data_IF_905206102272
#
_entry.id   IF_905206102272
#
_cell.length_a   1.000
_cell.length_b   1.000
_cell.length_c   1.000
_cell.angle_alpha   90.00
_cell.angle_beta   90.00
_cell.angle_gamma   90.00
#
_symmetry.space_group_name_H-M   'P 1'
#
loop_
_entity.id
_entity.type
_entity.pdbx_description
1 polymer ?
#
# COMPACT_ATOMS: atom_id res chain seq x y z
N UNK A 1 86.77 -21.78 -28.73
CA UNK A 1 87.19 -21.79 -27.75
C UNK A 1 87.12 -20.58 -27.07
N UNK A 2 86.30 -20.16 -26.43
CA UNK A 2 86.11 -19.14 -25.37
C UNK A 2 84.68 -19.52 -24.35
N UNK A 3 84.67 -18.88 -23.41
CA UNK A 3 83.90 -19.53 -22.33
C UNK A 3 82.55 -18.79 -21.73
N UNK A 4 81.78 -19.89 -21.48
CA UNK A 4 80.74 -19.83 -19.64
C UNK A 4 80.38 -17.81 -19.66
N UNK A 5 78.87 -17.87 -19.76
CA UNK A 5 78.62 -18.12 -17.82
C UNK A 5 76.73 -18.02 -18.11
N UNK A 6 76.55 -19.01 -17.39
CA UNK A 6 75.05 -18.97 -16.95
C UNK A 6 74.86 -18.06 -15.90
N UNK A 7 73.51 -17.72 -15.92
CA UNK A 7 73.27 -16.41 -15.01
C UNK A 7 71.69 -16.85 -15.06
N UNK A 8 71.26 -17.63 -13.45
CA UNK A 8 70.04 -18.25 -13.05
C UNK A 8 69.36 -17.47 -11.91
N UNK A 9 68.09 -17.03 -12.24
CA UNK A 9 67.80 -16.44 -11.50
C UNK A 9 67.12 -16.62 -10.40
N UNK A 10 67.07 -16.49 -9.61
CA UNK A 10 66.24 -16.71 -7.76
C UNK A 10 65.35 -16.23 -7.39
N UNK A 11 64.03 -16.52 -7.81
CA UNK A 11 62.96 -16.32 -7.06
C UNK A 11 62.59 -16.26 -6.37
N UNK A 12 62.60 -15.31 -5.46
CA UNK A 12 62.55 -14.65 -3.99
C UNK A 12 60.64 -15.02 -3.86
N UNK A 13 60.60 -15.91 -2.71
CA UNK A 13 59.38 -16.52 -2.20
C UNK A 13 59.20 -15.30 -1.07
N UNK A 14 58.03 -14.61 -1.42
CA UNK A 14 57.44 -13.24 -0.27
C UNK A 14 56.69 -14.13 0.57
N UNK A 15 56.85 -13.94 1.51
CA UNK A 15 55.75 -14.19 2.69
C UNK A 15 54.35 -13.56 2.93
N UNK A 16 53.38 -14.61 3.51
CA UNK A 16 51.92 -13.94 3.43
C UNK A 16 51.93 -13.09 4.45
N UNK A 17 51.25 -11.69 3.90
CA UNK A 17 50.71 -10.66 5.09
C UNK A 17 49.90 -10.72 5.38
N UNK A 18 49.43 -10.23 6.97
CA UNK A 18 48.04 -10.80 8.06
C UNK A 18 47.47 -9.58 7.62
N UNK A 19 46.50 -9.82 6.88
CA UNK A 19 45.11 -9.16 7.08
C UNK A 19 44.89 -8.71 8.41
N UNK A 20 45.11 -7.23 8.43
CA UNK A 20 44.21 -6.50 10.03
C UNK A 20 43.09 -6.44 9.72
N UNK A 21 42.61 -6.97 10.34
CA UNK A 21 40.73 -6.88 10.39
C UNK A 21 40.31 -5.20 10.79
N UNK A 22 39.99 -4.08 9.93
CA UNK A 22 39.71 -3.03 10.28
C UNK A 22 38.28 -2.77 10.90
N UNK A 23 38.56 -2.52 12.82
CA UNK A 23 37.02 -2.18 13.71
C UNK A 23 36.15 -1.62 12.97
N UNK A 24 35.67 -2.24 12.52
CA UNK A 24 33.93 -1.21 11.69
C UNK A 24 33.80 -1.17 12.91
N UNK A 25 33.69 0.68 13.37
CA UNK A 25 33.56 1.56 14.57
C UNK A 25 32.05 1.51 13.95
N UNK A 26 31.23 1.22 15.12
CA UNK A 26 30.05 1.10 14.97
C UNK A 26 29.62 2.96 15.26
N UNK A 27 28.67 3.61 14.30
CA UNK A 27 28.43 4.53 14.31
C UNK A 27 26.71 4.73 14.94
N UNK A 28 26.97 4.86 16.16
CA UNK A 28 25.71 4.89 17.35
C UNK A 28 24.74 6.25 16.74
N UNK A 29 24.05 5.63 15.04
CA UNK A 29 22.92 6.33 15.11
C UNK A 29 22.24 6.75 16.22
N UNK A 30 22.57 7.91 16.87
CA UNK A 30 21.46 8.54 18.27
C UNK A 30 19.91 8.99 17.36
N UNK A 31 18.98 8.37 16.67
CA UNK A 31 18.19 8.43 16.11
C UNK A 31 17.45 9.51 16.71
N UNK A 32 17.80 10.90 16.85
CA UNK A 32 16.40 11.93 17.10
C UNK A 32 15.46 11.79 17.21
N UNK A 33 14.52 11.58 18.06
CA UNK A 33 12.97 10.93 17.80
C UNK A 33 12.55 12.60 17.79
N UNK A 34 11.97 12.48 16.16
CA UNK A 34 11.18 13.64 15.09
C UNK A 34 10.03 13.23 16.18
N UNK A 35 9.82 14.61 16.92
CA UNK A 35 8.67 15.26 17.40
C UNK A 35 7.42 15.72 16.71
N UNK A 36 7.24 14.37 15.47
CA UNK A 36 6.25 13.63 14.95
C UNK A 36 5.25 12.84 15.13
N UNK A 37 4.38 12.74 15.91
CA UNK A 37 3.83 11.67 16.58
C UNK A 37 2.88 10.97 16.29
N UNK A 38 3.35 10.34 15.28
CA UNK A 38 2.89 9.31 14.45
C UNK A 38 1.81 8.37 15.73
N UNK A 39 0.77 8.16 15.45
CA UNK A 39 -0.16 6.75 15.93
C UNK A 39 0.90 5.37 16.57
N UNK A 40 0.50 5.39 17.14
CA UNK A 40 1.19 4.22 17.69
C UNK A 40 0.94 2.62 17.14
N UNK A 41 1.29 1.59 16.41
CA UNK A 41 0.74 1.25 15.60
C UNK A 41 -0.12 0.11 16.47
N UNK A 42 -0.33 -0.15 17.72
CA UNK A 42 -1.90 -0.44 18.84
C UNK A 42 -2.59 0.28 18.20
N UNK A 43 -2.32 1.84 17.97
CA UNK A 43 -3.38 2.65 18.25
C UNK A 43 -3.91 2.62 16.84
N UNK A 44 -3.53 2.45 15.88
CA UNK A 44 -3.72 2.05 14.42
C UNK A 44 -4.41 0.64 14.06
N UNK A 45 -3.82 -0.56 14.96
CA UNK A 45 -4.48 -1.74 14.62
C UNK A 45 -6.32 -1.16 14.97
N UNK A 46 -6.18 -0.68 16.49
CA UNK A 46 -7.53 -0.18 16.71
C UNK A 46 -8.49 0.51 16.34
N UNK A 47 -8.23 1.09 15.70
CA UNK A 47 -8.68 2.21 14.88
C UNK A 47 -8.78 1.43 13.27
N UNK A 48 -8.23 0.56 13.04
CA UNK A 48 -8.59 0.07 11.65
C UNK A 48 -9.96 -1.04 11.77
N UNK A 49 -10.03 -1.76 13.66
CA UNK A 49 -10.89 -2.55 13.65
C UNK A 49 -11.93 -1.67 14.36
N UNK A 50 -12.36 -0.21 14.82
CA UNK A 50 -13.37 0.47 14.62
C UNK A 50 -14.46 0.81 13.64
N UNK A 51 -13.49 1.28 12.75
CA UNK A 51 -13.94 1.17 11.41
C UNK A 51 -14.62 0.14 10.86
N UNK A 52 -14.13 -1.05 10.94
CA UNK A 52 -14.53 -2.00 10.20
C UNK A 52 -16.17 -2.30 11.12
N UNK A 53 -15.55 -2.46 12.60
CA UNK A 53 -17.40 -2.39 13.24
C UNK A 53 -18.41 -1.74 13.19
N UNK A 54 -17.47 -0.34 13.01
CA UNK A 54 -18.76 1.04 12.74
C UNK A 54 -19.30 0.65 11.06
N UNK A 55 -18.56 0.10 10.37
CA UNK A 55 -19.54 -0.39 9.29
C UNK A 55 -20.01 -1.72 8.85
N UNK A 56 -20.60 -2.02 10.39
CA UNK A 56 -21.36 -3.10 10.43
C UNK A 56 -20.74 -4.51 10.30
N UNK A 57 -19.59 -4.62 10.04
CA UNK A 57 -18.70 -6.08 10.36
C UNK A 57 -18.47 -6.77 11.50
N UNK A 58 -19.49 -6.37 11.90
CA UNK A 58 -19.31 -7.66 13.50
C UNK A 58 -19.66 -8.71 13.49
N UNK A 59 -20.47 -9.35 12.72
CA UNK A 59 -20.06 -11.16 13.00
C UNK A 59 -19.45 -11.55 12.33
N UNK A 60 -18.31 -12.41 12.94
CA UNK A 60 -17.61 -13.60 12.38
C UNK A 60 -16.16 -12.85 12.79
N UNK A 61 -15.99 -11.74 13.02
CA UNK A 61 -14.45 -11.10 12.71
C UNK A 61 -14.20 -10.43 11.70
N UNK A 62 -13.20 -9.37 11.72
CA UNK A 62 -12.39 -8.79 10.35
C UNK A 62 -11.23 -9.77 10.34
N UNK A 63 -10.72 -10.18 8.61
CA UNK A 63 -9.60 -10.54 8.28
C UNK A 63 -8.86 -9.79 8.75
N UNK A 64 -7.61 -10.39 9.20
CA UNK A 64 -6.19 -9.86 9.95
C UNK A 64 -5.54 -9.13 8.88
N UNK A 65 -5.40 -9.41 7.54
CA UNK A 65 -4.81 -9.07 6.61
C UNK A 65 -5.47 -7.51 6.03
N UNK A 66 -6.65 -7.92 6.10
CA UNK A 66 -7.53 -5.88 5.84
C UNK A 66 -7.26 -5.32 6.82
N UNK A 67 -7.48 -5.48 8.23
CA UNK A 67 -6.86 -4.80 9.60
C UNK A 67 -5.33 -3.95 9.17
N UNK A 68 -4.54 -4.73 8.85
CA UNK A 68 -3.20 -4.63 8.31
C UNK A 68 -3.07 -3.39 7.53
N UNK A 69 -3.76 -3.97 6.41
CA UNK A 69 -3.49 -2.94 5.23
C UNK A 69 -4.31 -1.23 5.61
N UNK A 70 -5.35 -1.62 6.33
CA UNK A 70 -6.20 -0.40 7.15
C UNK A 70 -4.78 0.30 8.09
N UNK A 71 -4.31 -0.76 9.19
CA UNK A 71 -3.42 0.09 9.85
C UNK A 71 -2.19 0.28 8.95
N UNK A 72 -1.82 0.72 7.97
CA UNK A 72 -0.54 0.95 7.17
C UNK A 72 0.65 -0.19 7.79
N UNK A 73 0.43 -1.43 8.01
CA UNK A 73 1.72 -1.95 8.82
C UNK A 73 1.71 -2.90 7.59
N UNK A 74 2.86 -2.45 6.81
CA UNK A 74 4.06 -3.02 5.75
C UNK A 74 4.25 -4.80 6.56
N UNK A 75 4.99 -4.58 7.21
CA UNK A 75 5.45 -5.91 7.93
C UNK A 75 4.55 -6.64 8.69
N UNK A 76 4.38 -8.16 8.23
CA UNK A 76 3.51 -8.90 9.02
C UNK A 76 4.29 -9.46 10.38
N UNK A 77 4.79 -9.51 10.27
CA UNK A 77 5.78 -9.57 11.82
C UNK A 77 5.66 -8.85 12.49
N UNK A 78 5.45 -7.26 12.16
CA UNK A 78 5.63 -6.37 12.97
C UNK A 78 3.74 -6.57 13.04
N UNK A 79 3.21 -6.48 12.54
CA UNK A 79 1.64 -6.32 12.91
C UNK A 79 1.15 -7.92 13.88
N UNK A 80 1.63 -9.39 13.68
CA UNK A 80 1.19 -9.99 14.47
C UNK A 80 2.13 -9.64 15.70
N UNK A 81 3.00 -9.49 16.21
CA UNK A 81 3.53 -9.11 17.44
C UNK A 81 2.51 -8.18 18.31
N UNK A 82 2.52 -7.15 17.19
CA UNK A 82 1.57 -5.94 17.75
C UNK A 82 0.14 -6.24 18.32
N UNK A 83 -0.55 -7.26 17.46
CA UNK A 83 -2.08 -8.12 17.11
C UNK A 83 -1.80 -8.78 18.76
N UNK A 84 -1.03 -9.69 18.60
CA UNK A 84 -0.76 -10.53 19.75
C UNK A 84 -0.47 -9.29 21.38
N UNK A 85 0.31 -8.44 21.41
CA UNK A 85 0.06 -7.68 22.35
C UNK A 85 -1.16 -6.99 22.64
N UNK A 86 -2.05 -6.77 21.99
CA UNK A 86 -3.23 -6.62 22.02
C UNK A 86 -4.03 -7.27 23.00
N UNK A 87 -4.17 -8.81 22.26
CA UNK A 87 -5.03 -10.02 22.33
C UNK A 87 -4.70 -10.09 23.95
N UNK A 88 -3.35 -10.52 24.20
CA UNK A 88 -2.58 -11.25 25.12
C UNK A 88 -2.56 -11.06 26.56
N UNK A 89 -2.01 -9.70 26.19
CA UNK A 89 -1.35 -8.23 27.46
C UNK A 89 -2.22 -7.35 27.76
N UNK A 90 -3.40 -6.88 27.15
CA UNK A 90 -4.17 -5.86 26.72
C UNK A 90 -5.49 -6.21 26.71
N UNK A 91 -5.90 -7.46 26.49
CA UNK A 91 -7.36 -7.83 26.18
C UNK A 91 -8.51 -6.95 25.41
N UNK A 92 -7.83 -6.31 24.26
CA UNK A 92 -8.63 -5.32 23.83
C UNK A 92 -8.99 -5.76 22.86
N UNK A 93 -8.35 -7.19 21.67
CA UNK A 93 -8.96 -7.73 20.76
C UNK A 93 -9.17 -9.03 21.00
N UNK A 94 -9.83 -9.72 20.62
CA UNK A 94 -10.09 -11.08 20.40
C UNK A 94 -9.91 -12.02 18.85
N UNK A 95 -9.40 -13.19 18.94
CA UNK A 95 -9.79 -13.51 17.45
C UNK A 95 -10.38 -15.04 17.55
N UNK A 96 -11.60 -14.46 16.49
CA UNK A 96 -12.71 -15.48 16.39
C UNK A 96 -11.92 -16.56 15.62
N UNK A 97 -11.34 -16.31 14.80
CA UNK A 97 -10.45 -17.52 13.75
C UNK A 97 -8.91 -17.47 13.70
N UNK A 98 -8.27 -18.51 13.17
CA UNK A 98 -6.74 -17.90 12.58
C UNK A 98 -6.55 -16.95 11.80
N UNK A 99 -7.97 -16.35 10.80
CA UNK A 99 -7.64 -15.10 9.70
C UNK A 99 -8.28 -13.74 10.50
N UNK A 100 -9.27 -13.83 11.25
CA UNK A 100 -10.30 -12.74 11.84
C UNK A 100 -9.71 -12.71 13.10
N UNK A 101 -10.14 -11.00 13.77
CA UNK A 101 -9.99 -10.76 14.40
C UNK A 101 -11.34 -9.56 14.81
N UNK A 102 -11.85 -9.34 16.12
CA UNK A 102 -12.59 -8.17 16.84
C UNK A 102 -12.56 -7.43 17.50
N UNK A 103 -12.39 -6.64 18.20
CA UNK A 103 -12.89 -5.60 19.35
C UNK A 103 -13.71 -6.09 20.27
N UNK A 104 -12.89 -6.59 21.93
CA UNK A 104 -13.43 -6.49 22.83
C UNK A 104 -14.32 -5.43 23.40
N UNK A 105 -14.95 -5.54 24.65
CA UNK A 105 -15.79 -4.29 25.18
C UNK A 105 -14.26 -2.73 25.30
N UNK A 106 -13.18 -3.98 26.27
CA UNK A 106 -12.49 -3.27 26.61
C UNK A 106 -11.75 -2.47 25.34
N UNK A 107 -11.40 -2.85 24.57
CA UNK A 107 -10.87 -2.17 23.48
C UNK A 107 -11.85 -1.01 22.92
N UNK A 108 -12.80 -1.52 22.27
CA UNK A 108 -14.21 -0.41 21.91
C UNK A 108 -14.00 1.14 23.38
N UNK A 109 -13.68 0.88 25.04
CA UNK A 109 -13.68 1.95 25.69
C UNK A 109 -12.41 2.55 25.46
N UNK A 110 -11.39 2.17 25.32
CA UNK A 110 -9.74 2.57 24.49
C UNK A 110 -10.17 3.33 23.28
N UNK A 111 -10.53 2.84 22.37
CA UNK A 111 -10.70 3.44 21.29
C UNK A 111 -11.73 4.90 21.57
N UNK A 112 -12.12 4.65 21.92
CA UNK A 112 -13.07 6.01 22.72
C UNK A 112 -13.07 6.94 23.27
N UNK A 113 -11.96 6.46 24.54
CA UNK A 113 -10.90 7.04 24.90
C UNK A 113 -9.85 8.01 23.83
N UNK A 114 -9.55 7.38 23.11
CA UNK A 114 -8.64 7.75 22.08
C UNK A 114 -8.39 8.71 20.76
N UNK A 115 -9.97 8.57 20.34
CA UNK A 115 -10.46 8.80 18.98
C UNK A 115 -11.59 9.67 19.28
N UNK A 116 -12.01 9.29 20.19
CA UNK A 116 -13.62 9.90 20.61
C UNK A 116 -14.70 9.74 19.61
N UNK A 117 -15.75 9.73 20.63
CA UNK A 117 -17.03 9.12 19.91
C UNK A 117 -17.54 9.35 18.58
N UNK A 118 -16.70 10.81 17.70
CA UNK A 118 -17.25 11.48 16.63
C UNK A 118 -15.81 10.87 15.18
N UNK A 119 -14.75 10.60 15.81
CA UNK A 119 -14.05 9.98 14.99
C UNK A 119 -13.89 8.95 14.15
N UNK A 120 -14.91 7.71 14.28
CA UNK A 120 -15.70 6.78 14.11
C UNK A 120 -16.60 7.00 12.74
N UNK A 121 -17.59 8.01 13.04
CA UNK A 121 -18.72 8.37 12.36
C UNK A 121 -18.50 8.81 11.20
N UNK A 122 -17.04 10.25 11.47
CA UNK A 122 -16.69 10.73 10.56
C UNK A 122 -16.14 9.91 9.61
N UNK A 123 -14.98 8.38 9.73
CA UNK A 123 -14.69 7.96 8.99
C UNK A 123 -15.64 6.71 7.85
N UNK A 124 -16.85 6.60 8.16
CA UNK A 124 -17.77 5.56 7.93
C UNK A 124 -18.46 6.17 7.05
N UNK A 125 -18.77 7.92 7.25
CA UNK A 125 -20.07 8.52 6.70
C UNK A 125 -19.92 8.32 5.01
N UNK A 126 -18.27 8.51 4.40
CA UNK A 126 -18.99 8.42 3.19
C UNK A 126 -17.15 8.14 2.68
N UNK A 127 -17.03 7.57 1.15
CA UNK A 127 -15.84 7.43 0.51
C UNK A 127 -14.90 8.52 0.44
N UNK A 128 -15.84 9.68 0.16
CA UNK A 128 -15.07 11.61 -0.22
C UNK A 128 -14.27 12.04 1.44
N UNK A 129 -14.89 11.40 2.70
CA UNK A 129 -14.43 11.78 4.08
C UNK A 129 -13.41 10.84 4.19
N UNK A 130 -13.37 9.92 3.56
CA UNK A 130 -12.06 8.52 4.14
C UNK A 130 -10.94 9.11 2.98
N UNK A 131 -11.09 9.52 1.92
CA UNK A 131 -10.45 9.74 0.53
C UNK A 131 -9.56 11.08 1.39
N UNK A 132 -9.82 12.15 1.76
CA UNK A 132 -9.03 13.24 2.56
C UNK A 132 -8.43 12.90 3.53
N UNK A 133 -8.66 12.27 4.04
CA UNK A 133 -8.01 11.49 5.54
C UNK A 133 -6.42 10.74 4.97
N UNK A 134 -7.08 10.14 3.82
CA UNK A 134 -5.89 9.17 2.94
C UNK A 134 -4.68 10.21 2.80
N UNK A 135 -5.31 11.60 1.73
CA UNK A 135 -4.83 12.95 1.01
C UNK A 135 -4.05 13.30 2.14
N UNK A 136 -4.24 13.58 3.28
CA UNK A 136 -3.69 13.96 4.16
C UNK A 136 -2.20 13.58 4.64
N UNK A 137 -2.17 12.02 4.65
CA UNK A 137 -0.78 11.32 4.84
C UNK A 137 0.07 11.46 3.41
N UNK A 138 -0.50 11.56 2.27
CA UNK A 138 0.20 11.82 1.11
C UNK A 138 1.25 13.18 1.30
N UNK A 139 2.75 13.00 1.39
CA UNK A 139 3.17 14.28 0.93
C UNK A 139 3.30 15.24 0.02
N UNK A 140 3.02 14.79 -1.49
CA UNK A 140 3.38 15.23 -3.21
C UNK A 140 1.94 15.38 -3.20
N UNK A 141 1.98 16.14 -3.70
CA UNK A 141 0.58 17.09 -4.35
C UNK A 141 0.23 16.25 -5.27
N UNK A 142 1.51 15.97 -6.19
CA UNK A 142 1.13 15.36 -7.72
C UNK A 142 0.57 13.79 -7.00
N UNK A 143 1.12 13.18 -6.01
CA UNK A 143 0.43 11.85 -5.40
C UNK A 143 -0.79 12.43 -5.23
N UNK A 144 -1.57 13.11 -4.55
CA UNK A 144 -2.77 13.75 -4.31
C UNK A 144 -3.93 13.99 -5.59
N UNK A 145 -3.20 14.43 -6.83
CA UNK A 145 -3.66 14.45 -7.80
C UNK A 145 -4.33 12.76 -8.14
N UNK A 146 -3.45 12.14 -8.60
CA UNK A 146 -3.33 11.34 -9.13
C UNK A 146 -4.28 9.94 -8.13
N UNK A 147 -3.79 10.35 -6.70
CA UNK A 147 -5.23 9.59 -6.04
C UNK A 147 -6.70 10.19 -6.54
N UNK A 148 -6.85 11.43 -6.54
CA UNK A 148 -8.13 11.97 -6.78
C UNK A 148 -8.54 11.38 -8.40
N UNK A 149 -7.44 11.43 -9.28
CA UNK A 149 -8.36 10.81 -10.75
C UNK A 149 -8.58 9.29 -10.01
N UNK A 150 -8.03 8.61 -9.44
CA UNK A 150 -8.61 6.86 -8.81
C UNK A 150 -9.97 6.72 -8.35
N UNK A 151 -10.19 7.97 -7.75
CA UNK A 151 -11.41 8.11 -6.98
C UNK A 151 -12.09 6.98 -7.35
N UNK A 152 -12.98 7.41 -8.80
CA UNK A 152 -13.44 7.02 -9.61
C UNK A 152 -14.49 5.17 -9.56
N UNK A 153 -12.75 4.64 -9.27
CA UNK A 153 -12.48 3.27 -9.11
C UNK A 153 -12.07 2.62 -10.18
N UNK A 154 -12.16 3.11 -11.34
CA UNK A 154 -11.80 2.62 -12.26
C UNK A 154 -10.06 2.52 -12.26
N UNK A 155 -9.60 2.03 -13.34
CA UNK A 155 -7.97 1.18 -13.66
C UNK A 155 -7.70 1.84 -14.86
N UNK A 156 -6.49 2.46 -14.69
CA UNK A 156 -5.84 3.46 -15.49
C UNK A 156 -4.29 3.31 -15.84
N UNK A 157 -4.06 3.45 -17.21
CA UNK A 157 -2.54 3.34 -17.65
C UNK A 157 -1.69 4.62 -16.93
N UNK A 158 -0.32 4.45 -16.94
CA UNK A 158 0.67 5.48 -16.44
C UNK A 158 0.37 7.02 -17.64
N UNK A 159 0.08 6.32 -18.69
CA UNK A 159 0.00 7.13 -20.01
C UNK A 159 -1.37 7.22 -19.79
N UNK A 160 -2.46 6.81 -19.62
CA UNK A 160 -3.90 7.68 -19.19
C UNK A 160 -3.65 8.95 -18.10
N UNK A 161 -3.16 8.41 -17.01
CA UNK A 161 -3.64 9.18 -16.24
C UNK A 161 -2.52 10.78 -16.34
N UNK A 162 -1.29 10.36 -17.08
CA UNK A 162 -0.20 11.55 -17.68
C UNK A 162 -0.91 12.36 -18.05
N UNK A 163 -1.72 11.88 -19.51
CA UNK A 163 -2.34 12.96 -20.65
C UNK A 163 -3.77 13.29 -19.36
N UNK A 164 -4.44 12.93 -18.15
CA UNK A 164 -5.48 13.38 -17.89
C UNK A 164 -5.07 14.58 -16.94
N UNK A 165 -3.97 14.26 -16.05
CA UNK A 165 -3.00 15.54 -15.70
C UNK A 165 -2.26 17.07 -16.42
N UNK A 166 -2.07 16.38 -17.60
CA UNK A 166 -1.37 17.41 -18.62
C UNK A 166 0.37 17.01 -17.96
N UNK A 167 0.49 15.97 -17.63
CA UNK A 167 2.10 15.25 -17.34
C UNK A 167 2.54 15.01 -18.48
N UNK A 168 3.59 15.05 -18.70
CA UNK A 168 4.89 14.26 -18.96
C UNK A 168 5.34 12.91 -18.30
N UNK A 169 5.26 11.53 -18.87
CA UNK A 169 5.72 10.32 -18.59
C UNK A 169 7.08 10.15 -18.34
N UNK A 170 7.53 10.68 -17.08
CA UNK A 170 8.94 10.73 -16.87
C UNK A 170 9.45 9.97 -15.45
N UNK A 171 10.55 9.72 -15.17
CA UNK A 171 11.09 8.61 -14.21
C UNK A 171 10.17 9.40 -12.71
N UNK A 172 10.08 10.93 -12.99
CA UNK A 172 9.40 11.17 -10.93
C UNK A 172 7.57 10.50 -11.17
N UNK A 173 7.03 10.31 -12.57
CA UNK A 173 6.11 9.91 -12.67
C UNK A 173 5.73 8.38 -11.17
N UNK A 174 6.77 7.59 -11.85
CA UNK A 174 7.38 6.86 -10.94
C UNK A 174 7.49 6.71 -9.44
N UNK A 175 8.25 7.42 -8.87
CA UNK A 175 7.90 7.93 -7.63
C UNK A 175 6.55 8.89 -7.34
N UNK A 176 5.37 9.34 -8.01
CA UNK A 176 4.46 9.78 -7.29
C UNK A 176 3.57 8.15 -7.24
N UNK A 177 3.48 7.84 -8.29
CA UNK A 177 3.12 5.95 -8.25
C UNK A 177 3.50 5.14 -6.93
N UNK A 178 5.18 5.38 -6.34
CA UNK A 178 5.23 4.44 -5.63
C UNK A 178 4.89 4.90 -4.31
N UNK A 179 4.28 6.60 -4.32
CA UNK A 179 3.56 7.19 -2.91
C UNK A 179 2.67 6.41 -2.67
N UNK A 180 1.58 6.18 -3.33
CA UNK A 180 0.54 5.31 -3.47
C UNK A 180 0.60 3.88 -3.35
N UNK A 181 1.68 3.27 -3.90
CA UNK A 181 1.36 1.91 -3.72
C UNK A 181 0.66 1.06 -2.43
N UNK A 182 0.46 1.79 -1.37
CA UNK A 182 -0.08 0.99 -0.28
C UNK A 182 -1.41 1.05 -0.58
N UNK A 183 -2.13 1.90 -1.32
CA UNK A 183 -3.28 2.39 -1.57
C UNK A 183 -3.87 2.00 -3.08
N UNK A 184 -2.68 1.59 -3.92
CA UNK A 184 -3.34 1.33 -5.21
C UNK A 184 -2.76 -0.28 -6.02
N UNK A 185 -3.77 -1.28 -6.41
CA UNK A 185 -3.36 -2.62 -6.80
C UNK A 185 -2.77 -2.46 -8.41
N UNK A 186 -1.92 -3.42 -8.79
CA UNK A 186 -1.32 -4.02 -9.98
C UNK A 186 -2.64 -4.56 -10.80
N UNK A 187 -3.25 -4.08 -11.84
CA UNK A 187 -4.16 -5.01 -12.80
C UNK A 187 -3.69 -5.27 -14.14
N UNK A 188 -4.05 -6.13 -14.84
CA UNK A 188 -3.50 -6.57 -16.17
C UNK A 188 -1.93 -6.56 -16.37
N UNK A 189 -1.07 -7.61 -15.64
CA UNK A 189 -0.01 -8.05 -15.56
C UNK A 189 1.05 -6.39 -15.27
N UNK A 190 0.13 -5.40 -14.42
CA UNK A 190 0.67 -4.26 -13.91
C UNK A 190 0.79 -3.01 -15.06
N UNK A 191 0.46 -3.55 -15.85
CA UNK A 191 0.18 -2.12 -17.14
C UNK A 191 -0.82 -1.65 -16.11
N UNK A 192 -1.81 -1.59 -15.59
CA UNK A 192 -3.30 -0.61 -14.96
C UNK A 192 -2.90 -0.67 -13.67
N UNK A 193 -3.32 0.44 -13.01
CA UNK A 193 -3.10 1.09 -11.89
C UNK A 193 -4.95 1.28 -11.35
N UNK A 194 -5.18 0.65 -10.16
CA UNK A 194 -6.32 1.34 -9.16
C UNK A 194 -6.05 1.50 -8.20
N UNK A 195 -7.06 2.33 -7.83
CA UNK A 195 -7.03 2.35 -6.30
C UNK A 195 -7.86 0.86 -5.53
N UNK A 196 -7.40 0.22 -4.84
CA UNK A 196 -7.44 -1.16 -3.43
C UNK A 196 -8.86 -1.05 -2.58
N UNK A 197 -9.40 -1.99 -3.29
CA UNK A 197 -10.88 -1.80 -2.31
C UNK A 197 -10.96 -1.29 -0.90
N UNK A 198 -9.57 -1.65 0.22
CA UNK A 198 -9.50 -0.84 1.64
C UNK A 198 -9.98 0.65 0.84
N UNK A 199 -9.73 1.30 0.38
CA UNK A 199 -9.91 2.77 0.48
C UNK A 199 -11.48 3.37 -0.03
N UNK A 200 -12.10 2.46 -0.13
CA UNK A 200 -13.68 2.36 -0.40
C UNK A 200 -14.67 1.49 0.62
N UNK A 201 -14.25 1.90 2.27
CA UNK A 201 -15.37 1.66 2.94
C UNK A 201 -16.89 1.43 2.88
N UNK A 202 -17.10 2.24 2.23
CA UNK A 202 -18.50 2.65 1.78
C UNK A 202 -18.92 1.57 0.24
N UNK A 203 -17.81 0.83 -0.10
CA UNK A 203 -18.21 0.35 -1.34
C UNK A 203 -17.46 1.12 -2.84
N UNK A 204 -16.98 0.33 -4.01
CA UNK A 204 -16.72 1.33 -5.33
C UNK A 204 -17.60 2.27 -6.03
N UNK A 205 -17.50 3.11 -6.02
CA UNK A 205 -18.51 3.75 -6.98
C UNK A 205 -18.83 2.53 -8.38
N UNK A 206 -19.74 2.55 -8.06
CA UNK A 206 -20.03 1.47 -9.06
C UNK A 206 -20.51 2.86 -10.39
N UNK A 207 -19.42 2.53 -11.56
CA UNK A 207 -19.70 2.83 -13.05
C UNK A 207 -21.01 2.25 -13.26
N UNK A 208 -21.96 3.35 -13.19
CA UNK A 208 -22.99 2.53 -13.85
C UNK A 208 -22.82 2.38 -15.54
N UNK A 209 -22.50 0.76 -15.74
CA UNK A 209 -21.75 1.05 -17.25
C UNK A 209 -23.40 0.99 -17.68
N UNK A 210 -23.62 2.56 -17.92
CA UNK A 210 -24.06 2.73 -19.30
C UNK A 210 -23.70 1.58 -20.35
N UNK A 211 -24.40 0.22 -20.68
CA UNK A 211 -24.33 -0.28 -21.76
C UNK A 211 -24.59 0.93 -22.80
N UNK A 212 -23.75 1.03 -23.24
CA UNK A 212 -23.92 1.87 -24.51
C UNK A 212 -24.97 0.80 -25.52
N UNK A 213 -25.96 1.22 -25.52
CA UNK A 213 -27.24 0.31 -26.58
C UNK A 213 -26.40 0.73 -27.51
N UNK A 214 -25.63 0.23 -28.21
CA UNK A 214 -25.35 -0.36 -29.33
C UNK A 214 -26.41 -0.39 -30.07
N UNK A 215 -27.12 0.79 -30.70
CA UNK A 215 -27.79 0.61 -31.84
C UNK A 215 -26.83 0.94 -33.43
N UNK A 216 -26.59 -0.67 -33.80
CA UNK A 216 -26.28 -1.27 -34.46
C UNK A 216 -27.44 -0.88 -35.40
N UNK A 217 -27.03 0.13 -36.00
CA UNK A 217 -27.33 0.98 -36.94
C UNK A 217 -27.67 -0.12 -38.76
N UNK A 218 -28.53 -1.55 -38.45
CA UNK A 218 -28.78 -2.20 -39.17
C UNK A 218 -29.26 -1.69 -40.68
N UNK A 219 -27.87 -0.85 -41.55
CA UNK A 219 -27.87 -0.15 -42.74
C UNK A 219 -28.63 -1.43 -43.68
N UNK A 220 -29.56 -0.82 -44.43
CA UNK A 220 -30.74 -1.42 -45.29
C UNK A 220 -29.56 -1.35 -46.68
N UNK A 221 -28.91 -2.65 -46.54
CA UNK A 221 -28.00 -3.24 -47.90
C UNK A 221 -29.27 -3.93 -48.94
N UNK A 222 -29.93 -3.21 -49.56
CA UNK A 222 -30.31 -3.63 -51.20
C UNK A 222 -29.76 -4.88 -51.50
N UNK A 223 -30.25 -6.14 -51.59
CA UNK A 223 -29.40 -6.96 -52.72
C UNK A 223 -30.79 -7.13 -53.90
N UNK A 224 -31.01 -6.45 -54.59
CA UNK A 224 -31.33 -6.36 -56.09
C UNK A 224 -30.29 -7.51 -56.74
N UNK A 225 -30.52 -8.72 -57.40
CA UNK A 225 -30.13 -9.54 -58.29
C UNK A 225 -30.67 -11.26 -57.89
N UNK A 226 -31.81 -11.48 -58.53
CA UNK A 226 -31.18 -12.73 -59.64
C UNK A 226 -32.41 -13.31 -60.46
N UNK A 227 -32.42 -12.70 -61.64
CA UNK A 227 -33.90 -13.51 -62.04
C UNK A 227 -33.73 -15.06 -61.82
N UNK A 228 -35.21 -15.68 -62.52
CA UNK A 228 -35.63 -16.50 -63.58
C UNK A 228 -37.06 -16.84 -63.27
#
# INVERSE_FOLDING_TARGET
>A
MAATTHNKTKQVKRAPTKKSSSATSGRNHNKKKSAGGGLTHNLKILRALALQYALGQTTGGVDKKRVQGMAGIVDKKVFDTVAGILKNKKGWIQYDSKTTMSLTEAGREEVERHFGPDELKVVTASNDMYHDKIKEGLKSAKSREIFDLLKDGKAYTKEEMANALGLEINKSFGTYLSGLSRFTEKMAGGQKYRLSDDVFPCGRPTTRIMADDNDDDLTDEVEEQQAL
#
